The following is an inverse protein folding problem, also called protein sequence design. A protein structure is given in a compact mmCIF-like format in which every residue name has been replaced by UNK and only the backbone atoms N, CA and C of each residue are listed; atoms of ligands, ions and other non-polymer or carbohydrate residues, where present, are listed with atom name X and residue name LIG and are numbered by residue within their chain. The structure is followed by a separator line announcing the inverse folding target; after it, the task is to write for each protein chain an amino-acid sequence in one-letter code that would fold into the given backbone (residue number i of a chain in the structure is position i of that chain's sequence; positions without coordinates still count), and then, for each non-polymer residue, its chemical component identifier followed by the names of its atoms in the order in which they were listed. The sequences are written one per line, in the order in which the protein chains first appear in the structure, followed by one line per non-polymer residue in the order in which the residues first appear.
data_IF_054290914827
#
_entry.id   IF_054290914827
#
_cell.length_a   1.000
_cell.length_b   1.000
_cell.length_c   1.000
_cell.angle_alpha   90.00
_cell.angle_beta   90.00
_cell.angle_gamma   90.00
#
_symmetry.space_group_name_H-M   'P 1'
#
loop_
_entity.id
_entity.type
_entity.pdbx_description
1 polymer ?
#
# COMPACT_ATOMS: atom_id res chain seq x y z
N UNK A 1 0.83 23.04 19.67
CA UNK A 1 1.71 22.01 19.84
C UNK A 1 2.81 22.33 19.54
N UNK A 2 3.74 23.33 18.87
CA UNK A 2 4.83 23.32 18.03
C UNK A 2 6.00 22.17 18.82
N UNK A 3 7.03 22.04 18.14
CA UNK A 3 7.92 21.38 18.73
C UNK A 3 9.40 22.08 18.24
N UNK A 4 10.54 21.78 18.92
CA UNK A 4 11.95 22.54 18.53
C UNK A 4 12.62 20.89 18.12
N UNK A 5 13.31 21.38 17.23
CA UNK A 5 14.17 20.22 16.36
C UNK A 5 15.25 20.82 16.32
N UNK A 6 16.23 20.01 17.14
CA UNK A 6 17.80 20.50 17.58
C UNK A 6 18.66 19.66 16.65
N UNK A 7 19.31 20.17 15.79
CA UNK A 7 20.07 19.43 14.89
C UNK A 7 21.47 19.79 15.29
N UNK A 8 22.60 18.55 15.69
CA UNK A 8 23.73 18.77 16.14
C UNK A 8 24.95 18.09 14.89
N UNK A 9 25.68 18.24 14.84
CA UNK A 9 26.64 17.97 13.25
C UNK A 9 27.60 16.59 14.70
N UNK A 10 27.66 15.55 14.35
CA UNK A 10 28.65 14.87 14.53
C UNK A 10 29.38 14.06 13.88
N UNK A 11 30.43 13.19 14.32
CA UNK A 11 31.24 12.23 13.95
C UNK A 11 30.61 11.03 13.83
N UNK A 12 31.42 9.68 13.56
CA UNK A 12 31.13 8.04 13.39
C UNK A 12 31.20 8.08 14.89
N UNK A 13 32.06 8.05 15.33
CA UNK A 13 32.29 7.84 17.02
C UNK A 13 31.53 8.65 18.17
N UNK A 14 30.72 9.66 17.60
CA UNK A 14 30.17 10.90 18.54
C UNK A 14 28.31 10.88 18.48
N UNK A 15 27.94 10.14 17.14
CA UNK A 15 26.63 10.35 16.80
C UNK A 15 25.74 9.66 17.68
N UNK A 16 26.47 8.16 17.83
CA UNK A 16 25.59 7.10 19.10
C UNK A 16 25.22 7.64 20.41
N UNK A 17 26.48 8.49 20.72
CA UNK A 17 26.40 8.95 22.27
C UNK A 17 25.80 10.20 22.40
N UNK A 18 25.70 11.16 21.22
CA UNK A 18 24.82 12.41 21.14
C UNK A 18 23.38 11.89 21.52
N UNK A 19 23.17 10.98 20.08
CA UNK A 19 21.93 10.59 20.12
C UNK A 19 21.24 9.76 21.33
N UNK A 20 22.10 8.89 21.82
CA UNK A 20 21.54 8.45 23.40
C UNK A 20 21.55 9.43 24.43
N UNK A 21 22.27 10.00 24.87
CA UNK A 21 22.33 10.91 25.71
C UNK A 21 21.09 12.15 25.31
N UNK A 22 20.62 12.65 24.08
CA UNK A 22 19.46 13.16 23.80
C UNK A 22 18.00 12.57 24.41
N UNK A 23 18.20 11.73 23.98
CA UNK A 23 16.88 10.74 25.30
C UNK A 23 17.12 10.85 26.11
N UNK A 24 18.34 10.59 26.73
CA UNK A 24 18.25 10.58 28.40
C UNK A 24 18.28 11.75 28.88
N UNK A 25 18.18 12.87 28.04
CA UNK A 25 18.13 14.55 28.72
C UNK A 25 16.35 14.90 28.55
N UNK A 26 16.09 14.01 27.79
CA UNK A 26 14.30 13.93 27.39
C UNK A 26 13.80 14.32 26.14
N UNK A 27 14.52 13.83 25.25
CA UNK A 27 14.40 14.42 23.56
C UNK A 27 12.68 13.08 23.67
N UNK A 28 12.04 13.68 22.89
CA UNK A 28 10.82 12.91 22.52
C UNK A 28 11.19 11.91 21.19
N UNK A 29 12.68 12.04 20.21
CA UNK A 29 12.97 11.29 19.85
C UNK A 29 14.04 11.85 19.43
N UNK A 30 15.51 10.84 18.95
CA UNK A 30 16.55 11.15 17.80
C UNK A 30 16.61 10.51 17.07
N UNK A 31 17.67 11.25 15.65
CA UNK A 31 17.69 10.14 14.95
C UNK A 31 18.89 10.75 14.38
N UNK A 32 19.67 10.12 13.66
CA UNK A 32 21.05 10.24 13.11
C UNK A 32 20.74 10.17 11.30
N UNK A 33 21.87 10.88 10.75
CA UNK A 33 21.65 11.11 9.19
C UNK A 33 22.70 11.59 9.08
N UNK A 34 22.79 11.34 7.40
CA UNK A 34 24.09 11.79 7.00
C UNK A 34 24.05 13.30 6.93
N UNK A 35 25.49 13.75 7.28
CA UNK A 35 25.29 15.46 7.38
C UNK A 35 25.78 15.75 5.09
N UNK A 36 25.89 14.95 4.49
CA UNK A 36 25.99 14.71 3.17
C UNK A 36 25.38 14.58 2.28
N UNK A 37 23.75 13.97 3.09
CA UNK A 37 22.60 13.39 1.96
C UNK A 37 22.34 14.37 0.40
N UNK A 38 22.04 14.29 -0.18
CA UNK A 38 21.85 15.27 -1.75
C UNK A 38 23.13 15.80 -2.48
N UNK A 39 24.74 15.19 -1.57
CA UNK A 39 25.70 15.89 -2.20
C UNK A 39 26.27 15.10 -2.93
N UNK A 40 27.26 15.60 -3.83
CA UNK A 40 28.44 14.15 -4.52
C UNK A 40 29.48 13.75 -2.74
N UNK A 41 29.04 14.29 -2.05
CA UNK A 41 29.69 13.40 -0.83
C UNK A 41 29.18 12.86 0.11
N UNK A 42 27.69 12.03 -0.59
CA UNK A 42 26.60 11.40 -0.18
C UNK A 42 27.39 9.94 0.14
N UNK A 43 27.33 9.33 1.55
CA UNK A 43 27.93 7.38 1.22
C UNK A 43 26.41 6.88 1.85
N UNK A 44 26.51 6.03 1.38
CA UNK A 44 25.41 4.72 1.61
C UNK A 44 25.83 4.06 3.25
N UNK A 45 24.76 4.01 3.30
CA UNK A 45 25.00 3.24 4.53
C UNK A 45 24.27 1.51 5.01
N UNK A 46 24.06 1.14 3.57
CA UNK A 46 24.50 0.16 3.14
C UNK A 46 25.38 -0.10 2.19
N UNK A 47 26.36 -1.34 2.60
CA UNK A 47 27.27 -2.03 1.57
C UNK A 47 27.00 -2.79 0.87
N UNK A 48 27.45 -3.55 -0.27
CA UNK A 48 27.06 -5.24 -1.41
C UNK A 48 27.19 -5.63 -0.61
N UNK A 49 26.43 -7.14 -1.04
CA UNK A 49 26.27 -8.19 -0.43
C UNK A 49 27.62 -8.72 -0.37
N UNK A 50 28.35 -9.17 1.22
CA UNK A 50 29.96 -9.30 1.04
C UNK A 50 30.89 -8.28 1.72
N UNK A 51 29.97 -7.53 1.71
CA UNK A 51 31.13 -5.88 2.50
C UNK A 51 31.19 -6.06 3.89
N UNK A 52 31.59 -5.42 5.03
CA UNK A 52 31.29 -5.23 6.38
C UNK A 52 30.39 -4.50 6.52
N UNK A 53 29.72 -4.89 7.49
CA UNK A 53 28.51 -3.46 7.72
C UNK A 53 28.74 -2.15 8.07
N UNK A 54 28.22 -1.09 7.27
CA UNK A 54 28.83 0.20 6.96
C UNK A 54 28.07 0.64 8.80
N UNK A 55 29.38 0.74 8.94
CA UNK A 55 28.85 1.68 10.15
C UNK A 55 28.12 2.90 10.32
N UNK A 56 28.08 4.15 11.22
CA UNK A 56 27.75 5.60 10.92
C UNK A 56 28.05 6.21 9.74
N UNK A 57 27.93 7.18 9.10
CA UNK A 57 28.23 8.04 8.16
C UNK A 57 29.87 8.61 9.30
N UNK A 58 30.80 9.37 8.48
CA UNK A 58 31.97 9.71 8.76
C UNK A 58 31.12 11.08 9.57
N UNK A 59 30.35 11.71 8.61
CA UNK A 59 29.54 13.15 8.83
C UNK A 59 27.92 13.03 9.19
N UNK A 60 27.62 13.21 10.39
CA UNK A 60 26.05 13.51 10.27
C UNK A 60 25.75 14.13 10.89
N UNK A 61 24.38 14.37 11.51
CA UNK A 61 23.67 15.47 11.95
C UNK A 61 22.94 14.21 12.74
N UNK A 62 22.72 15.05 14.25
CA UNK A 62 21.55 14.36 14.86
C UNK A 62 21.30 15.12 15.73
N UNK A 63 18.87 14.84 14.56
CA UNK A 63 18.39 15.57 15.01
C UNK A 63 17.42 15.13 15.79
N UNK A 64 17.03 15.62 16.55
CA UNK A 64 16.40 15.40 18.42
C UNK A 64 15.38 16.35 18.20
N UNK A 65 13.76 15.86 18.47
CA UNK A 65 12.93 16.78 18.85
C UNK A 65 12.51 17.29 20.47
N UNK A 66 12.28 17.99 20.62
CA UNK A 66 11.72 18.47 22.27
C UNK A 66 10.65 19.10 22.22
N UNK A 67 9.90 19.48 23.22
CA UNK A 67 8.62 20.42 23.46
C UNK A 67 9.21 21.68 23.24
N UNK A 68 8.15 22.80 22.94
CA UNK A 68 8.51 24.17 22.13
C UNK A 68 9.28 25.14 23.54
N UNK A 69 8.95 24.99 24.58
CA UNK A 69 9.47 25.02 25.83
C UNK A 69 10.97 24.25 26.17
N UNK A 70 11.47 24.14 25.74
CA UNK A 70 12.92 23.08 26.42
C UNK A 70 13.95 24.66 26.11
N UNK A 71 14.60 24.25 27.23
CA UNK A 71 15.81 25.57 27.04
C UNK A 71 16.90 24.95 26.57
N UNK A 72 17.19 25.45 25.22
CA UNK A 72 18.28 24.46 24.61
C UNK A 72 19.85 24.68 25.11
N UNK A 73 19.91 25.67 25.44
CA UNK A 73 21.42 25.85 26.91
C UNK A 73 21.27 24.60 27.40
N UNK A 74 20.21 24.57 27.89
CA UNK A 74 20.53 23.74 29.99
C UNK A 74 20.85 22.25 28.90
N UNK A 75 20.15 22.02 27.67
CA UNK A 75 20.04 20.84 26.79
C UNK A 75 21.66 20.53 26.64
N UNK A 76 22.25 21.67 25.93
CA UNK A 76 23.50 21.34 25.59
C UNK A 76 24.93 21.30 27.02
N UNK A 77 24.16 22.07 27.76
CA UNK A 77 25.30 22.21 29.26
C UNK A 77 25.17 21.04 29.34
N UNK A 78 23.80 20.08 29.62
CA UNK A 78 23.95 18.79 30.26
C UNK A 78 24.26 17.87 29.09
N UNK A 79 24.20 17.63 27.95
CA UNK A 79 24.67 17.11 26.79
C UNK A 79 26.46 16.59 27.32
N UNK A 80 27.10 17.91 26.72
CA UNK A 80 28.55 18.22 27.68
C UNK A 80 28.77 17.50 28.48
N UNK A 81 27.82 17.60 30.09
CA UNK A 81 28.37 17.31 30.92
C UNK A 81 28.48 15.53 31.09
N UNK A 82 27.19 14.97 30.44
CA UNK A 82 27.43 13.22 29.73
C UNK A 82 28.15 12.71 29.42
N UNK A 83 28.44 13.36 28.19
CA UNK A 83 28.79 13.19 26.76
C UNK A 83 30.84 13.76 26.68
N UNK A 84 31.28 14.58 27.63
CA UNK A 84 32.38 15.29 27.92
C UNK A 84 33.08 15.65 26.50
N UNK A 85 31.79 16.45 25.64
CA UNK A 85 31.99 17.14 24.20
C UNK A 85 31.73 18.20 24.28
N UNK A 86 32.75 19.05 24.02
CA UNK A 86 32.82 20.65 23.78
C UNK A 86 32.66 21.08 22.56
N UNK A 87 32.24 22.53 22.39
CA UNK A 87 32.19 23.15 21.47
C UNK A 87 30.88 22.61 19.73
N UNK A 88 30.35 21.75 20.18
CA UNK A 88 29.43 21.01 19.39
C UNK A 88 28.49 22.63 18.56
N UNK A 89 28.55 22.28 17.30
CA UNK A 89 28.05 23.09 15.92
C UNK A 89 26.42 22.83 15.83
N UNK A 90 25.53 23.50 16.44
CA UNK A 90 24.33 22.84 16.32
C UNK A 90 22.98 24.19 15.52
N UNK A 91 22.22 23.73 15.23
CA UNK A 91 20.79 24.46 14.79
C UNK A 91 19.35 23.97 15.50
N UNK A 92 19.09 25.33 15.41
CA UNK A 92 17.71 24.96 16.10
C UNK A 92 16.39 25.23 15.21
N UNK A 93 15.11 24.66 14.48
CA UNK A 93 14.13 24.96 14.27
C UNK A 93 12.87 24.44 14.80
N UNK A 94 11.96 25.93 14.94
CA UNK A 94 10.50 25.59 15.52
C UNK A 94 9.84 24.70 14.43
N UNK A 95 9.52 23.46 14.95
CA UNK A 95 8.60 22.86 14.02
C UNK A 95 7.05 22.69 14.11
N UNK A 96 6.43 23.73 13.65
CA UNK A 96 4.67 23.82 13.99
C UNK A 96 4.15 22.80 13.96
N UNK A 97 3.09 22.60 14.42
CA UNK A 97 2.11 21.67 14.53
C UNK A 97 1.39 21.84 13.19
N UNK A 98 1.86 20.75 12.42
CA UNK A 98 0.78 20.35 11.43
C UNK A 98 0.28 19.37 11.75
N UNK A 99 -1.15 19.67 11.15
CA UNK A 99 -2.12 18.69 11.32
C UNK A 99 -1.60 17.30 9.80
N UNK A 100 -0.34 16.65 10.53
CA UNK A 100 0.03 15.92 9.23
C UNK A 100 -0.92 14.71 9.08
N UNK A 101 -2.51 14.52 9.64
CA UNK A 101 -2.95 13.74 8.54
C UNK A 101 -3.78 14.54 7.83
N UNK A 102 -4.44 15.69 8.13
CA UNK A 102 -4.71 16.23 6.91
C UNK A 102 -3.92 16.95 5.71
N UNK A 103 -2.61 16.98 6.09
CA UNK A 103 -1.84 17.22 5.05
C UNK A 103 -1.30 16.43 3.90
N UNK A 104 -1.51 14.89 4.62
CA UNK A 104 -1.24 13.61 3.82
C UNK A 104 -2.58 13.90 3.15
N UNK A 105 -3.42 13.69 4.10
CA UNK A 105 -4.77 13.50 3.37
C UNK A 105 -4.90 14.37 1.88
N UNK A 106 -4.77 15.71 1.86
CA UNK A 106 -4.75 16.84 0.75
C UNK A 106 -3.68 16.16 -0.71
N UNK A 107 -3.10 15.29 -0.28
CA UNK A 107 -2.27 15.02 -1.56
C UNK A 107 -2.93 13.79 -2.39
N UNK A 108 -4.49 13.21 -1.28
CA UNK A 108 -4.85 12.10 -2.17
C UNK A 108 -5.99 12.80 -3.27
N UNK A 109 -5.69 13.05 -4.28
CA UNK A 109 -7.20 13.42 -5.08
C UNK A 109 -8.17 12.46 -5.43
N UNK A 110 -9.49 12.37 -5.79
CA UNK A 110 -10.32 11.44 -6.50
C UNK A 110 -9.81 10.81 -7.21
N UNK A 111 -9.77 9.48 -7.39
CA UNK A 111 -8.83 8.83 -8.59
C UNK A 111 -10.19 8.87 -9.86
N UNK A 112 -10.33 9.01 -10.87
CA UNK A 112 -11.15 8.80 -12.07
C UNK A 112 -10.47 6.87 -12.85
N UNK A 113 -11.51 5.92 -12.50
CA UNK A 113 -11.45 4.74 -13.50
C UNK A 113 -12.09 5.27 -15.01
N UNK A 114 -12.98 5.97 -14.61
CA UNK A 114 -14.08 5.66 -15.70
C UNK A 114 -14.69 7.02 -15.81
N UNK A 115 -15.62 7.73 -16.86
CA UNK A 115 -16.63 8.91 -17.16
C UNK A 115 -17.64 8.29 -15.10
N UNK A 116 -17.97 6.73 -15.59
CA UNK A 116 -18.94 5.92 -14.74
C UNK A 116 -18.25 5.78 -13.68
N UNK A 117 -17.23 6.04 -13.36
CA UNK A 117 -16.73 4.91 -12.28
C UNK A 117 -15.22 5.89 -11.38
N UNK A 118 -15.48 6.22 -9.92
CA UNK A 118 -14.36 6.69 -9.18
C UNK A 118 -14.52 6.22 -8.01
N UNK A 119 -13.37 6.57 -7.71
CA UNK A 119 -12.38 6.37 -6.06
C UNK A 119 -12.40 7.48 -5.06
N UNK A 120 -13.61 7.69 -4.06
CA UNK A 120 -12.86 8.81 -3.81
C UNK A 120 -13.33 8.86 -1.87
N UNK A 121 -12.00 9.16 -1.90
CA UNK A 121 -11.66 9.20 -0.17
C UNK A 121 -12.73 10.11 0.67
N UNK A 122 -12.95 9.40 2.14
CA UNK A 122 -14.18 10.07 2.34
C UNK A 122 -13.86 11.69 2.47
N UNK A 123 -12.81 12.01 2.47
CA UNK A 123 -12.84 13.76 2.78
C UNK A 123 -12.86 14.56 1.40
N UNK A 124 -13.09 13.87 0.79
CA UNK A 124 -13.64 14.79 -0.89
C UNK A 124 -15.00 14.31 -1.11
N UNK A 125 -15.49 15.33 -1.77
CA UNK A 125 -16.49 15.14 -2.33
C UNK A 125 -16.66 14.82 -3.96
N UNK A 126 -17.46 13.58 -4.35
CA UNK A 126 -17.38 13.06 -6.04
C UNK A 126 -17.53 13.95 -6.91
N UNK A 127 -16.43 13.79 -7.55
CA UNK A 127 -16.29 15.00 -9.18
C UNK A 127 -17.14 14.54 -9.72
N UNK A 128 -18.40 13.30 -9.71
CA UNK A 128 -19.49 13.61 -10.45
C UNK A 128 -20.24 12.28 -9.48
N UNK A 129 -21.31 12.98 -9.10
CA UNK A 129 -22.07 12.46 -8.09
C UNK A 129 -22.78 11.62 -9.01
N UNK A 130 -23.05 11.69 -10.32
CA UNK A 130 -23.80 10.99 -10.90
C UNK A 130 -23.48 9.12 -11.38
N UNK A 131 -21.89 9.40 -11.46
CA UNK A 131 -21.25 8.16 -11.26
C UNK A 131 -21.08 6.98 -10.44
N UNK A 132 -20.68 5.84 -10.63
CA UNK A 132 -20.39 4.94 -9.17
C UNK A 132 -18.93 5.44 -8.92
N UNK A 133 -19.59 6.08 -7.56
CA UNK A 133 -18.75 6.07 -6.41
C UNK A 133 -18.32 5.10 -5.76
N UNK A 134 -16.66 4.79 -4.96
CA UNK A 134 -16.52 3.90 -4.01
C UNK A 134 -15.71 5.06 -3.07
N UNK A 135 -16.35 5.39 -2.40
CA UNK A 135 -15.98 5.50 -0.94
C UNK A 135 -14.00 4.63 -0.76
N UNK A 136 -13.25 5.04 -0.66
CA UNK A 136 -11.81 4.70 0.14
C UNK A 136 -10.79 5.29 0.69
N UNK A 137 -10.45 4.93 1.58
CA UNK A 137 -9.63 6.22 2.30
C UNK A 137 -8.43 5.09 1.98
N UNK A 138 -7.08 6.12 1.34
CA UNK A 138 -6.20 5.77 1.35
C UNK A 138 -5.36 4.81 3.03
N UNK A 139 -4.85 3.22 2.66
CA UNK A 139 -4.55 3.01 3.89
C UNK A 139 -3.29 1.91 4.48
N UNK A 140 -3.69 0.84 5.08
CA UNK A 140 -2.59 -0.22 5.00
C UNK A 140 -2.52 -1.00 4.40
N UNK A 141 -3.54 -1.32 3.57
CA UNK A 141 -3.93 -2.27 3.20
C UNK A 141 -3.84 -2.24 1.03
N UNK A 142 -3.41 -2.83 0.31
CA UNK A 142 -2.88 -2.73 -1.12
C UNK A 142 -4.68 -2.60 -1.70
N UNK A 143 -4.58 -1.85 -3.02
CA UNK A 143 -5.86 -1.40 -3.47
C UNK A 143 -6.31 -0.39 -3.04
N UNK A 144 -5.81 0.93 -3.06
CA UNK A 144 -6.33 2.22 -3.51
C UNK A 144 -7.09 2.67 -4.41
N UNK A 145 -6.62 2.15 -5.58
CA UNK A 145 -7.13 2.18 -6.91
C UNK A 145 -6.24 3.22 -8.08
N UNK A 146 -5.47 3.94 -7.53
CA UNK A 146 -4.44 4.27 -8.20
C UNK A 146 -3.24 3.79 -9.34
N UNK A 147 -3.23 2.50 -8.46
CA UNK A 147 -1.91 1.56 -9.15
C UNK A 147 -2.60 0.74 -10.85
N UNK A 148 -1.84 0.79 -11.34
CA UNK A 148 -2.28 0.49 -13.25
C UNK A 148 -3.41 -1.02 -12.84
N UNK A 149 -2.63 -1.90 -12.03
CA UNK A 149 -3.86 -2.91 -12.17
C UNK A 149 -4.85 -2.95 -11.74
N UNK A 150 -5.26 -2.75 -10.39
CA UNK A 150 -6.09 -2.07 -9.56
C UNK A 150 -7.21 -0.96 -10.95
N UNK A 151 -6.59 -0.59 -11.43
CA UNK A 151 -7.31 0.40 -12.66
C UNK A 151 -7.88 -0.49 -14.03
N UNK A 152 -6.84 -1.10 -14.19
CA UNK A 152 -7.61 -1.92 -15.04
C UNK A 152 -8.59 -2.88 -14.55
N UNK A 153 -8.63 -3.56 -13.39
CA UNK A 153 -9.37 -4.94 -13.21
C UNK A 153 -10.68 -4.21 -12.59
N UNK A 154 -10.92 -3.04 -12.38
CA UNK A 154 -12.36 -2.09 -12.02
C UNK A 154 -12.79 -1.58 -13.25
N UNK A 155 -12.02 -1.14 -14.53
CA UNK A 155 -12.39 -0.78 -15.95
C UNK A 155 -13.31 -2.27 -16.07
N UNK A 156 -12.18 -3.49 -16.38
CA UNK A 156 -12.85 -4.63 -16.35
C UNK A 156 -14.27 -5.15 -15.93
N UNK A 157 -14.52 -4.89 -14.90
CA UNK A 157 -15.60 -4.93 -13.87
C UNK A 157 -16.64 -4.12 -14.39
N UNK A 158 -16.64 -3.09 -14.61
CA UNK A 158 -17.30 -2.21 -15.06
C UNK A 158 -18.42 -2.67 -16.23
N UNK A 159 -17.29 -3.07 -17.50
CA UNK A 159 -18.04 -3.86 -18.79
C UNK A 159 -18.73 -5.17 -18.42
N UNK A 160 -18.33 -6.09 -17.54
CA UNK A 160 -18.29 -7.42 -17.28
C UNK A 160 -19.62 -8.00 -16.19
N UNK A 161 -19.65 -7.30 -15.16
CA UNK A 161 -20.70 -7.21 -14.55
C UNK A 161 -21.82 -7.44 -14.32
N UNK A 162 -22.57 -8.46 -14.17
CA UNK A 162 -24.17 -7.98 -14.68
C UNK A 162 -24.95 -8.69 -13.17
N UNK A 163 -26.39 -8.03 -13.02
CA UNK A 163 -27.09 -8.44 -12.03
C UNK A 163 -26.98 -9.94 -10.95
N UNK A 164 -27.38 -11.03 -11.99
CA UNK A 164 -27.01 -12.84 -11.97
C UNK A 164 -25.91 -12.86 -11.16
N UNK A 165 -24.48 -12.10 -11.37
CA UNK A 165 -23.30 -12.82 -11.30
C UNK A 165 -22.91 -12.68 -9.87
N UNK A 166 -22.20 -14.30 -9.68
CA UNK A 166 -21.30 -14.65 -8.53
C UNK A 166 -19.93 -14.42 -8.81
N UNK A 167 -19.41 -13.73 -8.05
CA UNK A 167 -17.84 -12.99 -8.45
C UNK A 167 -17.15 -13.09 -7.14
N UNK A 168 -15.77 -13.79 -7.62
CA UNK A 168 -14.88 -13.88 -6.61
C UNK A 168 -13.61 -13.12 -6.70
N UNK A 169 -13.18 -12.40 -5.52
CA UNK A 169 -12.24 -11.50 -5.33
C UNK A 169 -11.23 -12.11 -4.66
N UNK A 170 -10.09 -12.84 -5.65
CA UNK A 170 -8.57 -13.29 -4.57
C UNK A 170 -8.15 -12.50 -4.59
N UNK A 171 -7.28 -12.04 -3.34
CA UNK A 171 -6.54 -11.41 -2.82
C UNK A 171 -7.25 -9.87 -2.92
N UNK A 172 -8.29 -10.01 -2.11
CA UNK A 172 -9.07 -8.82 -2.07
C UNK A 172 -8.49 -7.29 -1.50
N UNK A 173 -7.54 -7.28 -0.96
CA UNK A 173 -6.91 -6.20 0.36
C UNK A 173 -7.87 -5.32 0.73
N UNK A 174 -7.77 -4.28 0.52
CA UNK A 174 -8.79 -3.24 0.48
C UNK A 174 -10.12 -3.64 0.03
N UNK A 175 -10.44 -4.47 -0.28
CA UNK A 175 -11.91 -4.76 -0.98
C UNK A 175 -12.13 -4.12 -2.06
N UNK A 176 -11.47 -3.28 -3.00
CA UNK A 176 -12.09 -2.37 -3.50
C UNK A 176 -12.62 -2.86 -4.74
N UNK A 177 -12.15 -3.93 -5.31
CA UNK A 177 -12.94 -4.80 -6.61
C UNK A 177 -13.91 -5.49 -5.89
N UNK A 178 -14.38 -5.53 -4.93
CA UNK A 178 -15.53 -6.53 -4.56
C UNK A 178 -16.27 -5.74 -4.24
N UNK A 179 -15.99 -4.24 -3.65
CA UNK A 179 -16.79 -2.94 -3.34
C UNK A 179 -17.04 -2.82 -4.62
N UNK A 180 -16.72 -2.35 -6.38
CA UNK A 180 -17.23 -2.18 -7.28
C UNK A 180 -18.09 -3.10 -7.61
N UNK A 181 -17.29 -4.82 -7.83
CA UNK A 181 -18.49 -5.43 -8.12
C UNK A 181 -19.83 -5.34 -7.10
N UNK A 182 -20.06 -5.58 -6.29
CA UNK A 182 -21.61 -5.26 -5.43
C UNK A 182 -22.48 -3.94 -5.97
N UNK A 183 -21.23 -2.83 -6.53
CA UNK A 183 -22.57 -1.72 -6.45
C UNK A 183 -22.47 -1.48 -7.74
N UNK A 184 -21.72 -2.27 -8.80
CA UNK A 184 -22.27 -2.99 -10.06
C UNK A 184 -23.80 -3.76 -10.62
N UNK A 185 -24.26 -4.17 -9.13
CA UNK A 185 -25.27 -5.21 -8.95
C UNK A 185 -24.99 -6.47 -9.26
N UNK A 186 -24.06 -6.74 -8.58
CA UNK A 186 -23.47 -8.39 -8.65
C UNK A 186 -24.29 -8.98 -7.51
N UNK A 187 -24.97 -10.26 -7.66
CA UNK A 187 -25.85 -11.02 -6.26
C UNK A 187 -25.22 -11.01 -5.25
N UNK A 188 -23.99 -11.89 -5.52
CA UNK A 188 -23.22 -12.00 -4.23
C UNK A 188 -21.60 -12.14 -4.71
N UNK A 189 -21.02 -11.48 -4.03
CA UNK A 189 -19.41 -11.34 -4.38
C UNK A 189 -19.12 -12.26 -2.85
N UNK A 190 -17.80 -12.41 -2.93
CA UNK A 190 -16.80 -13.33 -2.08
C UNK A 190 -15.65 -12.61 -2.36
N UNK A 191 -14.72 -11.82 -1.10
CA UNK A 191 -13.43 -11.79 -1.03
C UNK A 191 -12.24 -12.64 -0.49
N UNK A 192 -11.73 -12.92 -0.59
CA UNK A 192 -10.58 -13.90 -0.21
C UNK A 192 -9.61 -12.81 0.17
N UNK A 193 -8.39 -13.30 1.31
CA UNK A 193 -7.37 -12.73 1.38
C UNK A 193 -6.44 -13.44 2.77
N UNK A 194 -5.23 -13.85 2.43
CA UNK A 194 -4.57 -14.41 2.84
C UNK A 194 -3.99 -13.58 4.53
N UNK A 195 -4.24 -12.38 4.33
CA UNK A 195 -3.74 -11.58 5.56
C UNK A 195 -5.30 -11.11 6.46
N UNK A 196 -5.22 -11.32 7.19
CA UNK A 196 -6.37 -10.85 8.66
C UNK A 196 -6.41 -9.39 8.59
N UNK A 197 -5.42 -8.58 8.13
CA UNK A 197 -5.90 -7.04 8.10
C UNK A 197 -6.47 -6.66 6.67
N UNK A 198 -6.01 -7.35 5.83
CA UNK A 198 -6.91 -7.16 4.57
C UNK A 198 -8.43 -7.71 4.85
N UNK A 199 -8.88 -8.78 5.54
CA UNK A 199 -10.32 -8.64 6.11
C UNK A 199 -10.55 -7.80 6.75
N UNK A 200 -9.93 -7.04 7.47
CA UNK A 200 -10.55 -6.19 8.16
C UNK A 200 -10.65 -4.86 7.92
N UNK A 201 -9.57 -4.78 6.86
CA UNK A 201 -9.77 -3.72 5.75
C UNK A 201 -11.15 -3.93 5.18
N UNK A 202 -11.08 -4.78 4.33
CA UNK A 202 -11.87 -4.89 3.24
C UNK A 202 -13.14 -4.69 3.73
N UNK A 203 -13.57 -5.79 4.98
CA UNK A 203 -15.19 -5.65 5.67
C UNK A 203 -15.43 -4.08 6.26
N UNK A 204 -14.46 -3.32 6.68
CA UNK A 204 -15.00 -1.78 7.02
C UNK A 204 -15.15 -1.26 5.79
N UNK A 205 -14.23 -1.20 4.23
CA UNK A 205 -14.36 -0.47 3.68
C UNK A 205 -15.85 -0.79 2.40
N UNK A 206 -16.38 -2.10 2.86
CA UNK A 206 -17.62 -2.89 2.07
C UNK A 206 -18.67 -2.15 3.26
N UNK A 207 -18.74 -1.57 4.39
CA UNK A 207 -19.88 -1.21 5.28
C UNK A 207 -19.90 0.37 5.08
N UNK A 208 -18.62 1.27 4.63
CA UNK A 208 -18.48 2.55 4.32
C UNK A 208 -18.78 2.84 3.10
N UNK A 209 -19.58 1.55 2.06
CA UNK A 209 -19.80 1.65 0.54
C UNK A 209 -20.86 1.10 0.94
N UNK A 210 -21.70 0.66 2.21
CA UNK A 210 -23.62 0.71 2.23
C UNK A 210 -23.28 -1.32 1.07
N UNK A 211 -22.46 -1.55 0.77
CA UNK A 211 -22.31 -2.81 0.34
C UNK A 211 -22.46 -4.64 1.27
N UNK A 212 -23.29 -5.40 0.83
CA UNK A 212 -23.29 -6.83 1.46
C UNK A 212 -21.87 -7.88 0.59
N UNK A 213 -20.42 -7.30 0.97
CA UNK A 213 -19.77 -8.40 0.11
C UNK A 213 -18.83 -9.07 1.75
N UNK A 214 -18.66 -10.55 1.29
CA UNK A 214 -18.40 -11.37 2.37
C UNK A 214 -16.87 -11.38 2.39
N UNK A 215 -16.27 -11.05 3.50
CA UNK A 215 -14.86 -11.51 3.07
C UNK A 215 -13.94 -12.50 3.84
N UNK A 216 -12.97 -13.46 3.46
CA UNK A 216 -12.55 -14.75 4.14
C UNK A 216 -11.37 -14.81 4.12
N UNK A 217 -10.57 -15.28 5.26
CA UNK A 217 -9.37 -16.08 4.91
C UNK A 217 -9.82 -17.50 4.43
N UNK A 218 -8.12 -18.22 3.45
CA UNK A 218 -8.58 -19.13 2.99
C UNK A 218 -9.33 -20.72 4.06
N UNK A 219 -8.71 -20.17 5.30
CA UNK A 219 -8.89 -21.82 6.23
C UNK A 219 -10.61 -21.27 6.90
N UNK A 220 -11.24 -20.39 6.73
CA UNK A 220 -12.26 -19.85 7.28
C UNK A 220 -13.74 -20.05 5.60
N UNK A 221 -12.75 -20.10 5.00
CA UNK A 221 -14.22 -20.29 4.09
C UNK A 221 -14.92 -21.30 4.09
N UNK A 222 -16.11 -21.18 3.80
CA UNK A 222 -17.26 -22.23 3.61
C UNK A 222 -16.23 -22.87 2.58
N UNK A 223 -15.98 -24.80 3.10
CA UNK A 223 -15.41 -25.58 2.22
C UNK A 223 -15.93 -25.78 0.39
N UNK A 224 -17.06 -25.14 0.52
CA UNK A 224 -17.95 -25.16 -0.75
C UNK A 224 -17.55 -24.07 -1.92
N UNK A 225 -16.41 -23.11 -1.53
CA UNK A 225 -16.43 -22.20 -2.20
C UNK A 225 -14.99 -22.50 -3.98
N UNK A 226 -14.35 -23.15 -3.67
CA UNK A 226 -12.85 -23.10 -4.41
C UNK A 226 -13.20 -24.65 -5.02
N UNK A 227 -13.95 -25.93 -4.51
CA UNK A 227 -13.92 -27.28 -4.63
C UNK A 227 -15.01 -27.06 -5.76
N UNK A 228 -15.84 -26.29 -5.71
CA UNK A 228 -17.00 -26.34 -6.76
C UNK A 228 -17.04 -25.20 -7.42
N UNK A 229 -17.09 -24.94 -8.99
CA UNK A 229 -17.37 -24.35 -9.90
C UNK A 229 -18.82 -23.33 -9.75
N UNK A 230 -18.07 -22.44 -8.99
CA UNK A 230 -19.08 -21.69 -8.40
C UNK A 230 -19.34 -20.11 -8.46
N UNK A 231 -18.16 -19.65 -9.18
CA UNK A 231 -18.49 -18.20 -9.54
C UNK A 231 -18.83 -17.71 -11.25
N UNK A 232 -19.09 -17.00 -11.88
CA UNK A 232 -19.18 -16.43 -12.76
C UNK A 232 -18.20 -15.52 -13.52
N UNK A 233 -18.00 -14.69 -12.16
CA UNK A 233 -16.22 -14.04 -12.44
C UNK A 233 -15.88 -14.41 -11.67
N UNK A 234 -14.19 -14.21 -11.60
CA UNK A 234 -13.37 -14.57 -10.94
C UNK A 234 -12.20 -14.05 -11.18
N UNK A 235 -11.66 -12.79 -10.27
CA UNK A 235 -10.81 -11.52 -10.19
C UNK A 235 -9.73 -11.65 -9.23
N UNK A 236 -8.74 -11.80 -9.71
CA UNK A 236 -7.65 -11.83 -8.79
C UNK A 236 -6.28 -10.81 -9.38
N UNK A 237 -5.92 -9.92 -8.41
CA UNK A 237 -4.87 -8.69 -8.39
C UNK A 237 -3.86 -9.27 -7.67
N UNK A 238 -3.40 -10.28 -7.64
CA UNK A 238 -2.02 -10.36 -7.06
C UNK A 238 -1.04 -10.46 -8.04
N UNK A 239 0.59 -11.39 -7.02
CA UNK A 239 1.70 -11.37 -8.05
C UNK A 239 1.30 -12.79 -8.65
N UNK A 240 2.79 -12.29 -10.09
CA UNK A 240 2.29 -13.53 -10.83
C UNK A 240 2.90 -14.62 -10.79
N UNK A 241 3.87 -14.71 -9.63
CA UNK A 241 4.30 -15.86 -8.94
C UNK A 241 3.03 -16.40 -8.30
N UNK A 242 2.59 -16.30 -7.55
CA UNK A 242 0.99 -16.15 -7.17
C UNK A 242 0.17 -17.04 -7.74
N UNK A 243 -0.18 -16.07 -8.95
CA UNK A 243 -1.41 -16.50 -10.08
C UNK A 243 -0.66 -17.58 -10.52
N UNK A 244 1.00 -18.48 -10.83
CA UNK A 244 1.03 -19.19 -11.47
C UNK A 244 0.73 -20.60 -10.46
N UNK A 245 1.03 -20.75 -9.52
CA UNK A 245 0.64 -21.72 -8.36
C UNK A 245 -0.73 -21.92 -7.84
N UNK A 246 -1.79 -21.01 -8.05
CA UNK A 246 -2.98 -21.05 -7.47
C UNK A 246 -4.00 -20.88 -9.16
N UNK A 247 -3.36 -21.16 -10.16
CA UNK A 247 -4.05 -21.05 -11.48
C UNK A 247 -5.46 -22.43 -11.50
N UNK A 248 -5.15 -24.01 -11.13
CA UNK A 248 -5.94 -24.72 -10.85
C UNK A 248 -6.47 -24.03 -9.89
N UNK A 249 -6.75 -23.76 -9.04
CA UNK A 249 -7.63 -23.50 -7.91
C UNK A 249 -8.39 -22.58 -8.45
N UNK A 250 -7.80 -21.24 -9.00
CA UNK A 250 -8.68 -20.17 -9.91
C UNK A 250 -9.71 -20.74 -10.95
N UNK A 251 -9.37 -21.33 -11.56
CA UNK A 251 -9.75 -21.85 -12.77
C UNK A 251 -10.72 -22.52 -11.79
N UNK A 252 -10.83 -23.81 -11.20
CA UNK A 252 -11.71 -24.76 -10.24
C UNK A 252 -12.75 -24.05 -9.96
N UNK A 253 -12.61 -22.81 -9.41
CA UNK A 253 -13.77 -21.80 -8.85
C UNK A 253 -14.79 -21.22 -9.85
N UNK A 254 -14.28 -21.15 -10.78
CA UNK A 254 -14.77 -20.53 -12.11
C UNK A 254 -16.03 -21.05 -12.89
N UNK A 255 -16.51 -20.87 -13.08
CA UNK A 255 -18.22 -22.07 -13.95
C UNK A 255 -17.86 -21.98 -15.11
N UNK A 256 -17.96 -23.19 -15.97
CA UNK A 256 -18.06 -23.24 -17.35
C UNK A 256 -18.77 -21.99 -17.85
N UNK A 257 -17.90 -21.49 -18.88
CA UNK A 257 -18.40 -20.20 -20.00
C UNK A 257 -18.35 -19.12 -18.47
N UNK A 258 -18.00 -19.00 -17.59
CA UNK A 258 -17.67 -18.22 -16.85
C UNK A 258 -16.04 -17.69 -17.08
N UNK A 259 -15.91 -16.43 -16.69
CA UNK A 259 -14.84 -15.12 -17.28
C UNK A 259 -13.39 -14.92 -15.85
N UNK A 260 -12.53 -14.97 -16.22
CA UNK A 260 -11.98 -14.80 -15.14
C UNK A 260 -10.61 -13.36 -15.79
N UNK A 261 -10.26 -12.55 -15.33
CA UNK A 261 -9.39 -11.31 -14.83
C UNK A 261 -8.08 -11.23 -13.62
N UNK A 262 -7.16 -11.35 -14.44
CA UNK A 262 -5.83 -11.50 -13.38
C UNK A 262 -4.79 -10.50 -13.89
N UNK A 263 -4.79 -9.47 -12.51
CA UNK A 263 -3.99 -8.35 -12.99
C UNK A 263 -2.55 -8.09 -12.08
N UNK A 264 -1.65 -7.75 -11.36
CA UNK A 264 -0.88 -8.07 -10.74
C UNK A 264 0.31 -8.59 -11.46
N UNK A 265 0.48 -8.50 -12.63
CA UNK A 265 1.41 -9.56 -13.60
C UNK A 265 2.49 -8.12 -14.83
N UNK A 266 3.78 -7.89 -14.57
CA UNK A 266 4.47 -6.81 -15.23
C UNK A 266 4.33 -7.82 -16.87
N UNK A 267 4.60 -6.38 -17.99
CA UNK A 267 4.31 -6.83 -19.51
C UNK A 267 5.34 -8.05 -19.78
N UNK A 268 6.55 -8.25 -19.58
CA UNK A 268 7.63 -8.85 -19.52
C UNK A 268 7.13 -10.82 -19.49
N UNK A 269 6.07 -10.77 -18.13
CA UNK A 269 5.20 -11.90 -17.60
C UNK A 269 3.89 -12.68 -18.17
N UNK A 270 3.34 -11.25 -19.73
CA UNK A 270 2.29 -12.10 -20.18
C UNK A 270 2.04 -13.49 -20.74
N UNK A 271 3.02 -13.03 -21.40
CA UNK A 271 3.09 -14.45 -22.26
C UNK A 271 3.14 -16.06 -21.03
N UNK A 272 3.85 -15.90 -20.04
CA UNK A 272 4.45 -17.44 -19.19
C UNK A 272 3.05 -17.26 -18.39
N UNK A 273 2.37 -16.13 -17.74
CA UNK A 273 1.19 -16.41 -16.99
C UNK A 273 0.00 -16.66 -18.01
N UNK A 274 0.15 -16.40 -19.24
CA UNK A 274 -1.59 -16.51 -19.95
C UNK A 274 -1.26 -17.95 -20.80
N UNK A 275 -0.05 -18.36 -20.69
CA UNK A 275 0.27 -20.13 -21.31
C UNK A 275 -0.34 -21.02 -19.82
N UNK A 276 0.06 -20.61 -18.67
CA UNK A 276 -0.50 -21.18 -17.69
C UNK A 276 -2.03 -21.30 -17.67
N UNK A 277 -3.18 -20.46 -18.12
CA UNK A 277 -4.41 -20.26 -17.72
C UNK A 277 -4.91 -20.95 -18.71
N UNK A 278 -4.25 -20.85 -20.19
CA UNK A 278 -4.94 -21.72 -21.65
C UNK A 278 -5.09 -22.86 -21.48
N UNK A 279 -4.89 -23.28 -20.16
CA UNK A 279 -5.17 -24.86 -19.97
C UNK A 279 -6.39 -25.14 -19.85
N UNK A 280 -7.21 -23.92 -19.15
CA UNK A 280 -8.71 -23.98 -18.92
C UNK A 280 -9.37 -23.08 -19.71
N UNK A 281 -8.86 -21.76 -19.80
CA UNK A 281 -10.16 -20.39 -20.11
C UNK A 281 -9.29 -20.60 -21.72
N UNK A 282 -10.08 -19.94 -22.75
CA UNK A 282 -10.01 -19.18 -23.96
C UNK A 282 -9.10 -18.29 -23.58
N UNK A 283 -8.19 -17.68 -23.57
CA UNK A 283 -7.51 -16.76 -23.29
C UNK A 283 -7.44 -15.69 -24.69
N UNK A 284 -7.91 -14.42 -24.07
CA UNK A 284 -8.22 -12.85 -24.86
C UNK A 284 -7.44 -12.08 -24.89
N UNK A 285 -6.52 -11.56 -25.81
CA UNK A 285 -5.31 -10.58 -26.22
C UNK A 285 -5.53 -9.78 -25.03
N UNK A 286 -4.10 -9.59 -24.41
CA UNK A 286 -3.83 -8.75 -22.99
C UNK A 286 -3.85 -7.43 -22.96
N UNK A 287 -4.39 -6.84 -22.26
CA UNK A 287 -4.61 -5.48 -22.25
C UNK A 287 -3.72 -4.78 -21.17
N UNK A 288 -2.92 -3.79 -21.46
CA UNK A 288 -1.93 -3.07 -21.27
C UNK A 288 -2.21 -1.77 -20.39
N UNK A 289 -1.54 -1.03 -19.40
CA UNK A 289 -1.46 0.17 -19.14
C UNK A 289 0.06 0.26 -18.14
N UNK A 290 0.64 0.86 -18.47
CA UNK A 290 1.94 1.25 -18.18
C UNK A 290 3.03 0.31 -18.51
N UNK A 291 3.56 0.14 -17.40
CA UNK A 291 4.30 -1.83 -17.00
C UNK A 291 3.59 -2.52 -16.98
N UNK A 292 2.17 -2.79 -16.49
CA UNK A 292 1.61 -3.93 -16.14
C UNK A 292 0.55 -4.16 -17.11
N UNK A 293 -0.05 -5.65 -17.03
CA UNK A 293 -1.03 -6.08 -17.52
C UNK A 293 -2.49 -6.84 -17.05
N UNK A 294 -3.61 -6.78 -17.45
CA UNK A 294 -4.87 -7.62 -17.42
C UNK A 294 -4.53 -8.45 -18.31
N UNK A 295 -4.99 -10.10 -18.05
CA UNK A 295 -5.07 -11.11 -18.81
C UNK A 295 -6.37 -11.32 -18.48
N UNK A 296 -7.36 -11.86 -19.42
CA UNK A 296 -8.88 -11.95 -19.76
C UNK A 296 -8.89 -13.35 -20.41
N UNK A 297 -10.07 -14.23 -20.06
CA UNK A 297 -10.32 -15.33 -20.33
C UNK A 297 -11.51 -16.24 -20.05
N UNK A 298 -12.33 -17.13 -20.66
CA UNK A 298 -13.62 -17.58 -20.98
C UNK A 298 -13.26 -18.99 -20.47
N UNK A 299 -13.90 -19.54 -19.45
CA UNK A 299 -13.44 -20.86 -19.13
C UNK A 299 -14.30 -21.98 -20.38
N UNK A 300 -13.49 -22.89 -20.47
CA UNK A 300 -13.98 -23.86 -21.55
C UNK A 300 -14.74 -25.33 -20.93
#
# INVERSE_FOLDING_TARGET
MAWLSLKIEAKDNTADLISDSLMDIGALSAIIEDANAETPDEQPIFGEPGDPPPGIWQQNVVSALFDENIVVNDVMQSLGQITGLDDLQYTTEIIEEQDWVRATQSQFDPIRIRDDLWIVPSWHSAPNPDALNIILDPGLAFGTGSHPTTHLCLAWLADHVKPEHTILDYGCGSGILAIAAKKLGAVEVIGVDIDEQAILSSTYNAEQNQVDAKFYLPNQQPKAQFDEARFDLVVANILSSALSVLAPALANACKLGGEIALSGILKEQTAQVSAIYAEWFDMHPPVYMDSWVLLTGKKR
#
